data_IF_073395290828
#
_entry.id   IF_073395290828
#
_cell.length_a   1.000
_cell.length_b   1.000
_cell.length_c   1.000
_cell.angle_alpha   90.00
_cell.angle_beta   90.00
_cell.angle_gamma   90.00
#
_symmetry.space_group_name_H-M   'P 1'
#
loop_
_entity.id
_entity.type
_entity.pdbx_description
1 polymer ?
#
# COMPACT_ATOMS: atom_id res chain seq x y z
N UNK A 1 -14.31 22.69 47.00
CA UNK A 1 -13.64 21.05 46.46
C UNK A 1 -13.52 21.56 44.71
N UNK A 2 -12.05 21.51 44.75
CA UNK A 2 -11.24 21.56 43.47
C UNK A 2 -11.35 20.78 42.38
N UNK A 3 -11.66 20.49 41.57
CA UNK A 3 -11.99 19.70 40.85
C UNK A 3 -10.69 20.13 39.29
N UNK A 4 -9.52 19.42 39.99
CA UNK A 4 -8.15 19.43 39.06
C UNK A 4 -8.59 18.85 37.57
N UNK A 5 -9.06 19.35 37.11
CA UNK A 5 -9.36 19.29 35.37
C UNK A 5 -7.66 18.98 34.74
N UNK A 6 -7.48 17.92 34.91
CA UNK A 6 -5.56 17.65 34.06
C UNK A 6 -5.76 18.17 33.09
N UNK A 7 -4.83 19.07 32.88
CA UNK A 7 -4.85 19.73 31.38
C UNK A 7 -4.99 19.00 30.38
N UNK A 8 -5.86 18.86 29.94
CA UNK A 8 -6.48 18.73 28.51
C UNK A 8 -5.76 19.70 27.83
N UNK A 9 -5.03 19.70 27.13
CA UNK A 9 -4.92 21.18 25.30
C UNK A 9 -6.05 20.52 25.00
N UNK A 10 -7.02 21.95 24.26
CA UNK A 10 -8.13 21.98 24.19
C UNK A 10 -7.73 22.61 23.02
N UNK A 11 -7.58 21.86 21.20
CA UNK A 11 -7.00 22.57 20.41
C UNK A 11 -8.62 22.79 19.58
N UNK A 12 -9.07 24.40 19.30
CA UNK A 12 -10.10 24.83 18.54
C UNK A 12 -9.38 25.22 17.07
N UNK A 13 -10.52 24.15 16.15
CA UNK A 13 -9.85 24.51 14.50
C UNK A 13 -11.70 24.63 13.98
N UNK A 14 -11.27 26.21 13.21
CA UNK A 14 -12.52 26.56 12.86
C UNK A 14 -12.13 25.55 10.91
N UNK A 15 -13.48 24.84 10.55
CA UNK A 15 -13.84 24.59 9.47
C UNK A 15 -14.70 24.79 8.87
N UNK A 16 -14.13 25.19 7.06
CA UNK A 16 -15.49 25.22 6.56
C UNK A 16 -16.95 24.34 6.51
N UNK A 17 -18.18 25.20 6.35
CA UNK A 17 -19.37 24.37 6.01
C UNK A 17 -19.24 23.36 4.84
N UNK A 18 -18.28 22.56 4.54
CA UNK A 18 -18.51 21.63 3.19
C UNK A 18 -18.02 20.34 3.96
N UNK A 19 -18.28 19.04 2.95
CA UNK A 19 -18.06 17.61 3.52
C UNK A 19 -15.97 17.52 3.05
N UNK A 20 -15.44 17.98 1.93
CA UNK A 20 -14.42 18.00 1.66
C UNK A 20 -13.68 18.71 3.36
N UNK A 21 -13.83 19.79 3.50
CA UNK A 21 -13.28 20.22 4.60
C UNK A 21 -13.20 19.59 5.72
N UNK A 22 -14.49 19.04 6.02
CA UNK A 22 -14.28 18.01 7.47
C UNK A 22 -13.60 16.78 7.57
N UNK A 23 -14.09 16.18 5.91
CA UNK A 23 -13.29 15.03 6.02
C UNK A 23 -11.88 15.16 6.00
N UNK A 24 -10.82 16.31 5.25
CA UNK A 24 -9.27 16.54 5.60
C UNK A 24 -9.23 16.67 6.72
N UNK A 25 -9.77 17.28 8.29
CA UNK A 25 -9.93 17.37 9.10
C UNK A 25 -9.38 15.76 9.79
N UNK A 26 -10.46 15.04 9.51
CA UNK A 26 -10.45 14.10 10.13
C UNK A 26 -9.61 12.94 9.90
N UNK A 27 -9.42 13.31 8.38
CA UNK A 27 -8.37 12.48 8.47
C UNK A 27 -6.76 12.58 8.18
N UNK A 28 -6.48 13.96 8.76
CA UNK A 28 -5.39 14.53 9.57
C UNK A 28 -4.97 14.16 10.98
N UNK A 29 -6.40 13.62 11.13
CA UNK A 29 -5.64 12.95 12.77
C UNK A 29 -4.94 11.64 12.91
N UNK A 30 -5.04 10.84 11.39
CA UNK A 30 -4.83 9.62 11.40
C UNK A 30 -3.04 9.93 10.26
N UNK A 31 -2.72 10.87 10.18
CA UNK A 31 -1.20 11.03 10.01
C UNK A 31 -0.72 11.48 11.06
N UNK A 32 0.89 10.96 11.68
CA UNK A 32 1.65 10.96 12.34
C UNK A 32 2.43 12.48 12.32
N UNK A 33 2.23 13.37 13.12
CA UNK A 33 2.92 15.16 12.68
C UNK A 33 3.80 15.10 13.37
N UNK A 34 4.06 14.50 14.19
CA UNK A 34 5.16 14.36 14.99
C UNK A 34 6.28 14.59 14.83
N UNK A 35 7.26 15.81 15.08
CA UNK A 35 8.94 16.28 14.79
C UNK A 35 9.73 15.55 16.01
N UNK A 36 9.12 14.90 16.50
CA UNK A 36 10.22 14.74 17.86
C UNK A 36 11.28 13.57 16.84
N UNK A 37 11.25 12.60 16.28
CA UNK A 37 12.14 11.79 15.57
C UNK A 37 12.60 11.84 13.74
N UNK A 38 13.36 11.08 13.38
CA UNK A 38 13.38 10.81 12.24
C UNK A 38 12.66 9.20 11.79
N UNK A 39 12.39 9.57 10.49
CA UNK A 39 11.69 7.94 10.33
C UNK A 39 12.31 6.87 9.36
N UNK A 40 13.57 7.50 8.54
CA UNK A 40 14.10 6.88 7.46
C UNK A 40 15.45 7.86 7.60
N UNK A 41 16.57 7.12 7.41
CA UNK A 41 17.85 7.20 6.71
C UNK A 41 17.91 6.36 5.54
N UNK A 42 18.21 7.29 4.66
CA UNK A 42 18.53 7.23 3.25
C UNK A 42 19.96 7.04 2.95
N UNK A 43 20.83 5.94 2.60
CA UNK A 43 22.40 5.45 2.69
C UNK A 43 22.96 5.39 1.43
N UNK A 44 23.01 7.05 0.54
CA UNK A 44 24.14 6.85 -0.65
C UNK A 44 25.07 6.34 -0.47
N UNK A 45 25.80 5.42 -1.56
CA UNK A 45 27.32 5.12 -1.90
C UNK A 45 28.14 6.81 -2.04
N UNK A 46 28.75 7.12 -1.11
CA UNK A 46 30.12 8.28 -1.51
C UNK A 46 31.16 7.58 -2.40
N UNK A 47 31.53 8.33 -3.26
CA UNK A 47 32.36 8.23 -3.95
C UNK A 47 33.81 8.39 -3.58
N UNK A 48 34.31 7.13 -2.79
CA UNK A 48 35.65 8.06 -2.48
C UNK A 48 36.49 7.22 -2.53
N UNK A 49 37.16 7.80 -4.01
CA UNK A 49 37.83 7.12 -5.29
C UNK A 49 39.68 7.41 -4.18
N UNK A 50 40.03 6.43 -3.14
CA UNK A 50 41.28 6.45 -2.51
C UNK A 50 41.97 5.01 -2.95
N UNK A 51 43.13 4.85 -3.16
CA UNK A 51 43.83 3.74 -3.47
C UNK A 51 43.80 2.56 -2.48
N UNK A 52 43.27 1.24 -2.15
CA UNK A 52 43.54 0.08 -2.08
C UNK A 52 44.43 -0.35 -0.49
N UNK A 53 43.13 -0.08 0.53
CA UNK A 53 43.07 -0.79 1.66
C UNK A 53 41.33 -0.81 2.19
N UNK A 54 40.92 -2.17 2.28
CA UNK A 54 39.49 -2.50 2.67
C UNK A 54 38.47 -1.21 2.78
N UNK A 55 37.63 -1.19 1.84
CA UNK A 55 36.62 0.10 1.91
C UNK A 55 35.54 0.12 2.47
N UNK A 56 35.72 0.75 4.09
CA UNK A 56 34.84 1.09 4.75
C UNK A 56 34.06 2.25 3.52
N UNK A 57 33.13 2.40 2.79
CA UNK A 57 32.50 2.80 1.79
C UNK A 57 31.94 4.37 2.69
N UNK A 58 32.54 4.99 3.05
CA UNK A 58 31.37 6.64 3.67
C UNK A 58 30.11 6.52 3.20
N UNK A 59 29.32 6.23 3.61
CA UNK A 59 27.75 7.14 3.46
C UNK A 59 27.60 7.92 3.41
N UNK A 60 26.84 8.48 2.37
CA UNK A 60 25.92 9.62 3.03
C UNK A 60 24.73 9.51 3.33
N UNK A 61 24.47 9.67 4.54
CA UNK A 61 22.92 10.04 5.03
C UNK A 61 22.24 10.95 4.66
N UNK A 62 20.75 10.42 3.94
CA UNK A 62 19.90 11.63 4.62
C UNK A 62 18.63 11.40 5.13
N UNK A 63 18.63 12.46 5.89
CA UNK A 63 17.54 12.33 7.19
C UNK A 63 16.55 12.15 6.86
N UNK A 64 15.08 11.84 7.03
CA UNK A 64 13.67 11.21 6.16
C UNK A 64 12.78 11.45 7.22
N UNK A 65 11.70 11.91 6.86
CA UNK A 65 10.31 11.43 7.24
C UNK A 65 9.33 10.70 6.27
N UNK A 66 8.73 10.12 6.74
CA UNK A 66 8.33 9.03 6.31
C UNK A 66 6.33 9.68 6.15
N UNK A 67 5.50 9.28 4.74
CA UNK A 67 4.30 10.20 5.17
C UNK A 67 3.54 8.86 4.24
N UNK A 68 2.44 8.15 5.05
CA UNK A 68 1.43 7.70 4.32
C UNK A 68 0.62 8.57 3.70
N UNK A 69 0.36 7.90 1.78
CA UNK A 69 -0.58 9.01 0.97
C UNK A 69 -2.22 8.29 0.76
N UNK A 70 -2.10 7.16 1.67
CA UNK A 70 -3.42 6.29 1.09
C UNK A 70 -3.43 5.76 2.20
N UNK A 71 -5.02 5.39 2.60
CA UNK A 71 -5.53 4.73 3.39
C UNK A 71 -5.35 3.06 2.65
N UNK A 72 -4.87 2.42 3.85
CA UNK A 72 -5.31 0.90 3.30
C UNK A 72 -6.42 0.13 3.26
N UNK A 73 -6.56 -0.02 1.97
CA UNK A 73 -8.42 -0.50 1.84
C UNK A 73 -8.47 -1.69 1.98
N UNK A 74 -7.72 -2.53 2.24
CA UNK A 74 -7.67 -3.63 2.88
C UNK A 74 -7.85 -3.60 4.63
N UNK A 75 -7.77 -2.89 5.32
CA UNK A 75 -8.51 -2.28 6.31
C UNK A 75 -9.97 -2.03 6.37
N UNK A 76 -10.65 -1.42 5.30
CA UNK A 76 -11.65 -1.43 5.12
C UNK A 76 -12.75 -3.09 4.97
N UNK A 77 -13.01 -3.49 5.91
CA UNK A 77 -14.18 -4.45 6.00
C UNK A 77 -14.75 -4.58 5.01
N UNK A 78 -14.42 -5.59 3.54
CA UNK A 78 -15.86 -5.74 2.77
C UNK A 78 -15.62 -4.59 1.90
N UNK A 79 -14.57 -4.16 1.32
CA UNK A 79 -14.78 -2.76 0.02
C UNK A 79 -14.13 -3.91 -1.30
N UNK A 80 -14.96 -3.48 -1.97
CA UNK A 80 -14.19 -3.89 -3.29
C UNK A 80 -14.58 -5.13 -4.28
N UNK A 81 -13.86 -5.97 -3.50
CA UNK A 81 -13.58 -7.12 -4.43
C UNK A 81 -13.62 -8.55 -3.81
N UNK A 82 -14.95 -8.75 -3.34
CA UNK A 82 -15.26 -9.59 -2.72
C UNK A 82 -15.13 -10.94 -1.82
N UNK A 83 -13.68 -10.67 -1.66
CA UNK A 83 -12.87 -12.07 -0.93
C UNK A 83 -13.40 -11.63 0.83
N UNK A 84 -13.91 -12.38 0.98
CA UNK A 84 -14.48 -12.64 2.58
C UNK A 84 -13.43 -13.57 3.20
N UNK A 85 -12.84 -12.27 4.59
CA UNK A 85 -12.33 -12.38 5.37
C UNK A 85 -10.73 -13.61 4.72
N UNK A 86 -10.11 -12.72 5.04
CA UNK A 86 -8.35 -13.31 5.88
C UNK A 86 -7.55 -12.01 6.66
N UNK A 87 -7.95 -11.16 7.36
CA UNK A 87 -7.41 -10.38 8.11
C UNK A 87 -7.92 -10.80 9.92
N UNK A 88 -7.28 -11.72 10.36
CA UNK A 88 -7.80 -12.01 11.90
C UNK A 88 -7.45 -10.21 12.27
N UNK A 89 -8.54 -9.97 13.13
CA UNK A 89 -7.96 -8.78 13.59
C UNK A 89 -7.16 -8.62 15.03
N UNK A 90 -6.77 -9.84 15.42
CA UNK A 90 -5.95 -10.30 15.96
C UNK A 90 -4.57 -10.80 15.59
N UNK A 91 -4.34 -10.88 14.45
CA UNK A 91 -3.09 -10.58 13.34
C UNK A 91 -2.78 -9.66 13.70
N UNK A 92 -1.19 -9.37 14.02
CA UNK A 92 -0.56 -7.81 14.00
C UNK A 92 -0.63 -7.47 12.15
N UNK A 93 -1.87 -7.25 11.86
CA UNK A 93 -2.27 -6.38 10.87
C UNK A 93 -1.78 -4.91 10.42
N UNK A 94 -0.39 -5.52 10.09
CA UNK A 94 0.17 -4.35 8.95
C UNK A 94 0.02 -2.73 9.20
N UNK A 95 0.08 -2.55 10.36
CA UNK A 95 0.35 -1.32 10.58
C UNK A 95 1.25 -0.24 9.64
N UNK A 96 0.62 0.28 8.56
CA UNK A 96 1.65 0.35 7.43
C UNK A 96 2.23 -0.76 7.31
N UNK A 97 3.23 -0.63 5.95
CA UNK A 97 4.12 -1.49 5.72
C UNK A 97 5.33 -1.21 6.34
N UNK A 98 5.29 -0.31 7.41
CA UNK A 98 6.87 0.31 7.86
C UNK A 98 5.98 0.90 9.23
N UNK A 99 6.20 0.58 10.02
CA UNK A 99 5.87 1.00 11.80
C UNK A 99 6.59 2.58 11.83
N UNK A 100 5.48 3.40 12.06
CA UNK A 100 6.11 4.62 12.41
C UNK A 100 7.54 5.15 13.61
N UNK A 101 6.89 4.33 14.51
CA UNK A 101 7.36 3.52 15.91
C UNK A 101 8.88 3.62 15.64
N UNK A 102 9.32 2.76 14.80
CA UNK A 102 11.38 2.33 14.16
C UNK A 102 11.84 3.41 13.08
N UNK A 103 12.98 3.85 13.49
CA UNK A 103 14.04 4.30 12.30
C UNK A 103 14.30 3.27 11.27
N UNK A 104 14.04 3.34 9.82
CA UNK A 104 14.92 2.29 9.01
C UNK A 104 15.69 3.18 8.24
N UNK A 105 16.29 2.15 7.84
CA UNK A 105 17.98 2.05 6.95
C UNK A 105 17.32 1.70 5.74
N UNK A 106 17.89 2.90 4.67
CA UNK A 106 17.57 2.20 3.34
C UNK A 106 19.25 2.16 2.63
N UNK A 107 19.57 1.45 2.22
CA UNK A 107 20.97 1.18 2.01
C UNK A 107 20.79 1.33 0.09
N UNK A 108 21.07 2.39 -0.75
CA UNK A 108 20.95 2.55 -1.92
C UNK A 108 21.87 1.40 -3.22
N UNK A 109 21.43 0.39 -3.72
CA UNK A 109 22.34 -0.29 -4.17
C UNK A 109 22.41 0.02 -5.84
N UNK A 110 21.50 0.42 -6.39
CA UNK A 110 21.65 0.51 -7.59
C UNK A 110 20.89 2.13 -8.16
N UNK A 111 21.33 2.44 -9.51
CA UNK A 111 20.80 3.42 -9.97
C UNK A 111 19.89 2.29 -11.16
N UNK A 112 18.49 2.91 -11.28
CA UNK A 112 17.77 2.51 -12.58
C UNK A 112 16.95 3.83 -12.95
N UNK A 113 16.57 3.42 -14.74
CA UNK A 113 16.47 4.20 -15.21
C UNK A 113 14.78 4.09 -15.37
N UNK A 114 14.08 4.96 -15.64
CA UNK A 114 12.69 5.12 -15.17
C UNK A 114 12.06 4.32 -16.03
N UNK A 115 12.35 4.00 -17.48
CA UNK A 115 11.84 3.18 -18.32
C UNK A 115 12.23 1.49 -18.41
N UNK A 116 13.32 1.43 -17.71
CA UNK A 116 13.64 0.26 -17.23
C UNK A 116 12.93 -0.78 -15.90
N UNK A 117 11.80 -0.05 -15.23
CA UNK A 117 11.09 -0.44 -14.41
C UNK A 117 9.62 -1.26 -14.51
N UNK A 118 9.28 -2.13 -14.67
CA UNK A 118 7.95 -2.57 -14.77
C UNK A 118 6.91 -2.23 -13.36
N UNK A 119 6.09 -2.05 -13.61
CA UNK A 119 5.41 -1.96 -12.81
C UNK A 119 4.58 -2.37 -11.89
N UNK A 120 4.23 -3.63 -12.53
CA UNK A 120 3.69 -5.28 -12.33
C UNK A 120 4.93 -5.85 -11.10
N UNK A 121 5.75 -5.58 -11.36
CA UNK A 121 7.27 -6.07 -9.64
C UNK A 121 6.88 -4.72 -8.68
N UNK A 122 6.28 -4.30 -9.10
CA UNK A 122 5.79 -3.19 -7.72
C UNK A 122 4.63 -3.30 -7.01
N UNK A 123 4.61 -3.30 -5.66
CA UNK A 123 3.72 -3.79 -4.16
C UNK A 123 3.19 -2.86 -3.27
N UNK A 124 1.96 -3.21 -2.66
CA UNK A 124 2.07 -2.45 -1.24
C UNK A 124 1.90 -1.33 -1.80
N UNK A 125 1.12 -0.85 -0.66
CA UNK A 125 0.82 1.12 -0.67
C UNK A 125 2.26 1.62 -0.83
N UNK A 126 2.11 2.94 -1.44
CA UNK A 126 3.11 3.60 -1.69
C UNK A 126 3.42 4.59 0.01
N UNK A 127 4.82 4.99 0.35
CA UNK A 127 4.72 6.24 1.12
C UNK A 127 5.69 7.47 0.43
N UNK A 128 5.23 8.25 1.68
CA UNK A 128 6.36 9.41 0.17
C UNK A 128 6.93 9.22 1.33
N UNK A 129 8.53 10.06 1.09
CA UNK A 129 9.65 10.26 1.44
C UNK A 129 9.73 11.56 1.71
N UNK A 130 9.78 12.83 2.69
CA UNK A 130 10.45 13.72 2.59
C UNK A 130 11.75 14.28 3.44
N UNK A 131 12.59 15.10 3.56
CA UNK A 131 13.09 15.97 4.48
C UNK A 131 13.01 15.77 5.47
N UNK A 132 13.49 15.63 6.42
CA UNK A 132 13.39 15.60 8.09
C UNK A 132 12.76 16.86 8.95
N UNK A 133 11.91 16.96 9.32
CA UNK A 133 11.61 18.29 10.28
C UNK A 133 11.79 18.34 11.48
N UNK A 134 12.85 17.18 11.94
CA UNK A 134 12.86 16.35 13.48
C UNK A 134 13.72 17.81 14.08
N UNK A 135 13.10 17.87 15.47
CA UNK A 135 13.35 19.09 16.16
C UNK A 135 14.42 18.83 17.11
N UNK A 136 15.02 17.60 17.25
CA UNK A 136 16.42 17.43 17.66
C UNK A 136 17.27 17.71 17.04
N UNK A 137 17.49 18.17 15.80
CA UNK A 137 18.68 18.45 14.98
C UNK A 137 19.07 19.69 15.00
N UNK A 138 20.38 20.05 14.70
CA UNK A 138 20.78 21.63 14.74
C UNK A 138 20.04 22.08 13.67
N UNK A 139 19.48 23.35 13.61
CA UNK A 139 19.08 23.83 12.44
C UNK A 139 20.41 24.25 11.49
N UNK A 140 21.32 24.07 10.98
CA UNK A 140 22.65 23.73 10.20
C UNK A 140 22.55 22.56 9.71
N UNK A 141 22.24 21.66 10.38
CA UNK A 141 21.93 20.02 10.13
C UNK A 141 20.77 19.88 9.09
N UNK A 142 19.62 20.29 9.46
CA UNK A 142 18.14 20.38 9.07
C UNK A 142 18.48 20.93 7.82
N UNK A 143 18.94 21.79 7.50
CA UNK A 143 19.06 23.01 6.28
C UNK A 143 19.81 22.34 5.51
N UNK A 144 21.51 22.05 5.64
CA UNK A 144 22.66 21.25 4.90
C UNK A 144 21.69 19.39 4.44
N UNK A 145 20.86 19.09 5.30
CA UNK A 145 19.90 17.98 5.11
C UNK A 145 18.62 18.06 4.00
N UNK A 146 18.05 19.21 4.14
CA UNK A 146 16.86 19.93 3.20
C UNK A 146 17.58 19.89 1.56
N UNK A 147 19.12 20.93 1.78
CA UNK A 147 19.54 20.88 0.31
C UNK A 147 19.91 19.78 -0.32
N UNK A 148 20.55 18.70 0.12
CA UNK A 148 21.12 17.56 0.15
C UNK A 148 20.20 16.79 -0.72
N UNK A 149 18.38 16.78 -0.04
CA UNK A 149 17.48 15.88 -0.14
C UNK A 149 17.28 16.37 -1.66
N UNK A 150 17.35 17.87 -1.50
CA UNK A 150 16.75 18.54 -2.84
C UNK A 150 17.01 18.32 -3.98
N UNK A 151 19.00 18.57 -3.81
CA UNK A 151 19.44 18.32 -4.69
C UNK A 151 19.50 16.86 -4.76
N UNK A 152 19.55 15.64 -4.58
CA UNK A 152 19.35 14.30 -4.87
C UNK A 152 18.00 14.04 -5.74
N UNK A 153 16.42 15.08 -5.14
CA UNK A 153 15.47 14.61 -5.81
C UNK A 153 15.94 15.63 -7.63
N UNK A 154 15.99 16.52 -7.74
CA UNK A 154 16.44 17.69 -8.98
C UNK A 154 17.57 16.61 -9.58
N UNK A 155 18.45 15.92 -9.26
CA UNK A 155 19.48 15.10 -10.10
C UNK A 155 18.98 13.92 -10.20
N UNK A 156 18.00 12.99 -9.97
CA UNK A 156 17.51 12.14 -9.82
C UNK A 156 16.50 12.17 -11.17
N UNK A 157 15.54 13.35 -11.13
CA UNK A 157 14.52 13.87 -12.33
C UNK A 157 15.29 14.31 -13.44
N UNK A 158 16.20 15.05 -13.37
CA UNK A 158 17.39 15.40 -14.46
C UNK A 158 18.04 14.40 -15.29
N UNK A 159 18.34 13.48 -14.83
CA UNK A 159 18.34 12.02 -15.66
C UNK A 159 17.24 11.13 -15.78
N UNK A 160 16.28 11.02 -15.23
CA UNK A 160 15.17 10.02 -15.17
C UNK A 160 16.01 9.12 -14.97
N UNK A 161 15.99 8.96 -13.38
CA UNK A 161 16.90 7.52 -12.78
C UNK A 161 15.33 7.49 -11.43
N UNK A 162 15.63 6.38 -11.23
CA UNK A 162 15.49 5.68 -9.96
C UNK A 162 16.22 5.28 -9.06
N UNK A 163 16.02 5.06 -7.62
CA UNK A 163 17.08 4.02 -6.86
C UNK A 163 16.80 3.13 -6.40
N UNK A 164 17.14 1.82 -6.77
CA UNK A 164 17.03 0.71 -6.15
C UNK A 164 17.46 0.48 -4.42
N UNK A 165 17.05 0.45 -3.32
CA UNK A 165 17.33 0.32 -2.15
C UNK A 165 17.13 -0.92 -1.34
N UNK A 166 18.16 -1.27 -0.54
CA UNK A 166 18.20 -2.45 0.36
C UNK A 166 17.67 -2.63 1.76
N UNK A 167 16.51 -2.75 2.45
CA UNK A 167 16.34 -2.46 3.81
C UNK A 167 17.32 -2.77 4.47
N UNK A 168 18.07 -2.32 5.39
CA UNK A 168 18.89 -2.86 6.17
C UNK A 168 18.28 -3.90 7.60
N UNK A 169 18.91 -4.39 8.05
CA UNK A 169 18.44 -5.65 8.90
C UNK A 169 18.33 -5.22 10.20
N UNK A 170 16.94 -4.75 10.84
CA UNK A 170 16.61 -3.80 12.27
C UNK A 170 17.16 -4.59 13.76
N UNK A 171 17.56 -6.45 13.24
CA UNK A 171 17.85 -7.42 14.27
C UNK A 171 18.25 -8.60 13.81
N UNK A 172 19.41 -9.02 13.76
CA UNK A 172 19.56 -10.55 13.21
C UNK A 172 18.92 -11.30 14.44
N UNK A 173 17.77 -11.89 13.93
CA UNK A 173 17.42 -13.04 15.21
C UNK A 173 18.57 -13.91 15.53
N UNK A 174 19.08 -14.64 16.69
CA UNK A 174 19.75 -15.15 17.15
C UNK A 174 19.87 -16.74 16.44
N UNK A 175 19.07 -17.21 15.95
CA UNK A 175 18.60 -18.59 15.51
C UNK A 175 18.89 -19.30 14.16
N UNK A 176 19.04 -17.93 13.39
CA UNK A 176 18.99 -18.25 12.00
C UNK A 176 19.74 -17.31 11.29
N UNK A 177 20.84 -18.39 10.40
CA UNK A 177 22.19 -17.41 9.72
C UNK A 177 21.73 -17.14 8.13
N UNK A 178 20.72 -17.07 8.26
CA UNK A 178 20.35 -16.29 6.94
C UNK A 178 18.92 -14.92 7.13
N UNK A 179 20.26 -14.27 6.54
CA UNK A 179 19.12 -12.80 6.69
C UNK A 179 18.39 -12.85 5.72
N UNK A 180 17.40 -12.25 5.29
CA UNK A 180 16.11 -12.02 4.25
C UNK A 180 16.24 -10.39 4.60
N UNK A 181 16.20 -10.08 3.27
CA UNK A 181 16.22 -8.83 3.03
C UNK A 181 15.02 -8.06 2.33
N UNK A 182 14.25 -6.92 2.28
CA UNK A 182 13.53 -6.07 1.45
C UNK A 182 14.00 -4.88 0.35
N UNK A 183 13.59 -4.98 -0.70
CA UNK A 183 14.37 -4.03 -1.75
C UNK A 183 12.58 -3.08 -1.96
N UNK A 184 13.23 -1.92 -2.52
CA UNK A 184 12.46 -0.90 -2.75
C UNK A 184 12.69 -0.03 -4.00
N UNK A 185 12.14 0.38 -4.88
CA UNK A 185 12.52 1.60 -5.35
C UNK A 185 12.13 2.87 -5.11
N UNK A 186 12.84 3.88 -5.12
CA UNK A 186 12.70 5.01 -4.72
C UNK A 186 12.68 5.84 -5.94
N UNK A 187 11.17 6.46 -6.40
CA UNK A 187 10.88 7.34 -7.44
C UNK A 187 11.07 8.94 -7.38
N UNK A 188 11.82 9.57 -8.08
CA UNK A 188 11.79 11.29 -7.55
C UNK A 188 10.27 12.08 -8.23
N UNK A 189 9.76 12.95 -7.40
CA UNK A 189 8.48 13.66 -7.88
C UNK A 189 8.92 15.43 -8.02
N UNK A 190 8.19 15.70 -8.78
CA UNK A 190 8.58 16.55 -8.98
C UNK A 190 8.41 18.20 -7.96
N UNK A 191 7.52 17.47 -6.95
CA UNK A 191 6.76 17.99 -5.72
C UNK A 191 8.22 18.29 -4.45
N UNK A 192 9.41 17.82 -5.21
CA UNK A 192 10.61 17.89 -4.01
C UNK A 192 10.75 16.37 -2.51
N UNK A 193 9.70 15.88 -3.27
CA UNK A 193 9.66 14.25 -2.38
C UNK A 193 9.95 13.20 -3.37
N UNK A 194 10.22 12.28 -2.38
CA UNK A 194 10.58 10.77 -3.03
C UNK A 194 8.88 9.65 -2.65
N UNK A 195 8.97 9.01 -3.97
CA UNK A 195 7.95 8.26 -3.42
C UNK A 195 8.86 6.50 -3.26
N UNK A 196 8.35 5.76 -2.01
CA UNK A 196 9.13 4.81 -2.22
C UNK A 196 7.88 3.87 -2.41
N UNK A 197 8.30 2.55 -2.87
CA UNK A 197 6.99 1.34 -3.13
C UNK A 197 7.95 0.17 -3.45
N UNK A 198 7.71 -0.97 -2.55
CA UNK A 198 8.10 -2.08 -2.07
C UNK A 198 8.19 -3.46 -3.89
N UNK A 199 9.47 -4.00 -4.14
CA UNK A 199 9.69 -4.48 -4.57
C UNK A 199 9.46 -6.38 -5.07
N UNK A 200 9.03 -6.96 -5.81
CA UNK A 200 9.15 -8.34 -5.98
C UNK A 200 10.30 -8.73 -6.40
N UNK A 201 10.71 -9.47 -5.14
CA UNK A 201 11.99 -10.19 -5.77
C UNK A 201 11.44 -11.55 -6.30
N UNK A 202 12.81 -12.66 -6.88
CA UNK A 202 12.72 -13.71 -7.36
C UNK A 202 11.65 -14.39 -6.92
N UNK A 203 11.69 -14.94 -5.60
CA UNK A 203 10.95 -15.73 -4.60
C UNK A 203 9.63 -15.45 -4.71
N UNK A 204 9.30 -13.95 -5.31
CA UNK A 204 7.63 -13.27 -5.15
C UNK A 204 7.21 -13.69 -6.61
N UNK A 205 8.30 -14.05 -7.39
CA UNK A 205 7.76 -13.54 -8.74
C UNK A 205 6.69 -15.40 -9.06
N UNK A 206 5.41 -15.17 -10.24
CA UNK A 206 4.94 -16.11 -10.09
C UNK A 206 5.43 -16.35 -11.90
N UNK A 207 5.73 -17.66 -12.81
CA UNK A 207 6.28 -18.03 -13.81
C UNK A 207 5.45 -17.21 -14.47
N UNK A 208 5.67 -16.45 -15.86
CA UNK A 208 5.26 -15.45 -16.70
C UNK A 208 5.32 -15.40 -18.11
N UNK A 209 4.94 -16.17 -18.89
CA UNK A 209 5.06 -16.00 -20.25
C UNK A 209 4.24 -14.21 -21.15
N UNK A 210 5.05 -13.77 -21.11
CA UNK A 210 4.14 -12.31 -21.94
C UNK A 210 4.75 -12.35 -23.47
N UNK A 211 4.12 -11.96 -24.42
CA UNK A 211 4.24 -12.55 -25.47
C UNK A 211 4.47 -11.07 -26.17
N UNK A 212 5.58 -11.51 -27.46
CA UNK A 212 5.51 -9.73 -27.71
C UNK A 212 5.01 -9.59 -28.33
N UNK A 213 5.36 -7.85 -28.13
CA UNK A 213 4.09 -6.56 -28.93
C UNK A 213 4.85 -6.41 -30.23
N UNK A 214 3.85 -7.00 -31.16
CA UNK A 214 3.73 -7.48 -32.59
C UNK A 214 3.91 -6.04 -32.89
N UNK A 215 4.96 -4.94 -33.94
CA UNK A 215 5.19 -3.87 -34.20
C UNK A 215 3.63 -3.73 -35.33
N UNK A 216 3.38 -4.80 -36.10
CA UNK A 216 2.52 -4.46 -36.97
C UNK A 216 1.17 -5.24 -36.70
N UNK A 217 0.33 -4.30 -37.62
CA UNK A 217 -1.31 -4.98 -37.20
C UNK A 217 -2.28 -4.75 -38.33
N UNK A 218 -3.32 -5.18 -39.10
CA UNK A 218 -3.94 -4.68 -39.97
C UNK A 218 -4.74 -3.41 -39.53
N UNK A 219 -4.75 -2.67 -40.63
CA UNK A 219 -5.04 -1.61 -40.87
C UNK A 219 -6.84 -1.56 -40.82
N UNK A 220 -7.59 -2.98 -40.82
CA UNK A 220 -8.56 -3.28 -40.78
C UNK A 220 -9.12 -3.48 -38.84
N UNK A 221 -8.46 -4.12 -38.34
CA UNK A 221 -8.01 -3.61 -36.95
C UNK A 221 -7.81 -2.50 -36.36
N UNK A 222 -6.57 -1.56 -36.62
CA UNK A 222 -5.88 -0.52 -36.29
C UNK A 222 -7.25 0.72 -36.36
N UNK A 223 -7.56 0.82 -37.40
CA UNK A 223 -8.58 1.93 -37.85
C UNK A 223 -9.81 2.20 -36.65
N UNK A 224 -10.96 1.09 -35.99
CA UNK A 224 -11.66 1.04 -35.38
C UNK A 224 -10.73 1.47 -34.14
N UNK A 225 -10.01 0.46 -33.74
CA UNK A 225 -9.56 1.29 -32.18
C UNK A 225 -8.96 2.53 -32.14
N UNK A 226 -8.46 3.08 -33.22
CA UNK A 226 -7.60 4.76 -32.90
C UNK A 226 -9.19 5.31 -33.05
N UNK A 227 -10.23 5.05 -33.62
CA UNK A 227 -11.24 6.06 -33.69
C UNK A 227 -11.87 6.24 -32.14
N UNK A 228 -11.55 4.93 -31.74
CA UNK A 228 -12.75 4.64 -29.89
C UNK A 228 -11.43 5.23 -29.26
N UNK A 229 -10.03 5.13 -29.35
CA UNK A 229 -9.87 5.93 -28.35
C UNK A 229 -9.67 7.81 -28.91
N UNK A 230 -10.08 8.08 -30.12
CA UNK A 230 -10.03 9.10 -30.51
C UNK A 230 -10.88 9.94 -30.40
N UNK A 231 -12.40 9.05 -29.12
CA UNK A 231 -13.80 9.71 -28.86
C UNK A 231 -13.40 10.04 -27.13
N UNK A 232 -12.52 9.24 -26.81
CA UNK A 232 -12.28 9.61 -25.24
C UNK A 232 -11.98 10.66 -25.21
N UNK A 233 -12.62 11.51 -24.27
CA UNK A 233 -11.77 12.66 -23.46
C UNK A 233 -10.54 12.58 -22.69
N UNK A 234 -9.56 13.32 -23.13
CA UNK A 234 -8.05 13.20 -22.38
C UNK A 234 -7.80 14.38 -21.36
N UNK A 235 -8.26 13.94 -20.03
CA UNK A 235 -7.65 15.07 -19.15
C UNK A 235 -6.19 15.06 -19.01
N UNK A 236 -6.02 16.31 -18.64
CA UNK A 236 -4.40 16.60 -18.47
C UNK A 236 -3.55 16.19 -16.81
N UNK A 237 -4.37 16.26 -16.33
CA UNK A 237 -4.23 15.72 -15.20
C UNK A 237 -5.46 14.74 -14.01
N UNK A 238 -4.97 13.81 -13.93
CA UNK A 238 -5.95 12.66 -13.02
C UNK A 238 -6.41 13.20 -12.12
N UNK A 239 -7.46 13.37 -11.35
CA UNK A 239 -7.86 13.89 -10.19
C UNK A 239 -8.85 13.23 -9.34
N UNK A 240 -8.29 12.33 -8.48
CA UNK A 240 -9.30 10.77 -7.68
C UNK A 240 -9.94 12.02 -6.87
N UNK A 241 -10.76 12.85 -6.84
CA UNK A 241 -11.97 13.90 -6.31
C UNK A 241 -13.09 13.36 -7.17
N UNK A 242 -12.38 13.08 -8.82
CA UNK A 242 -14.13 12.98 -9.23
C UNK A 242 -14.38 11.98 -10.07
N UNK A 243 -13.92 10.50 -9.29
CA UNK A 243 -13.85 9.20 -9.07
C UNK A 243 -15.10 8.97 -7.57
N UNK A 244 -16.68 8.45 -7.97
CA UNK A 244 -17.57 7.81 -6.71
C UNK A 244 -17.74 6.49 -6.73
N UNK A 245 -16.61 5.94 -5.86
CA UNK A 245 -17.01 4.45 -5.55
C UNK A 245 -18.10 4.25 -4.85
N UNK A 246 -18.79 4.86 -3.79
CA UNK A 246 -19.66 4.82 -3.41
C UNK A 246 -19.30 4.27 -1.99
N UNK A 247 -18.10 4.19 -1.89
CA UNK A 247 -17.22 3.15 -0.36
C UNK A 247 -18.02 4.21 0.72
N UNK A 248 -17.77 5.29 1.29
CA UNK A 248 -18.96 5.97 2.09
C UNK A 248 -20.23 5.29 2.55
N UNK A 249 -20.79 5.26 1.17
CA UNK A 249 -22.34 4.90 1.32
C UNK A 249 -22.47 3.45 2.07
N UNK A 250 -21.49 2.76 1.69
CA UNK A 250 -21.26 1.09 1.65
C UNK A 250 -20.59 1.04 3.29
N UNK A 251 -19.65 1.70 3.67
CA UNK A 251 -19.39 1.61 5.12
C UNK A 251 -20.58 2.46 5.97
N UNK A 252 -21.15 3.23 5.91
CA UNK A 252 -22.06 3.52 6.13
C UNK A 252 -23.30 2.34 6.60
N UNK A 253 -23.75 1.63 5.31
CA UNK A 253 -23.95 0.67 5.46
C UNK A 253 -24.16 -0.32 6.64
N UNK A 254 -22.81 -0.63 6.56
CA UNK A 254 -22.29 -1.26 7.59
C UNK A 254 -22.16 -1.14 9.16
N UNK A 255 -21.80 0.47 9.18
CA UNK A 255 -21.97 0.57 10.34
C UNK A 255 -23.06 0.99 11.07
N UNK A 256 -24.07 1.32 10.13
CA UNK A 256 -25.63 1.88 10.51
C UNK A 256 -26.41 -0.08 10.67
N UNK A 257 -26.00 -1.21 10.35
CA UNK A 257 -26.81 -2.09 10.35
C UNK A 257 -27.11 -2.07 12.12
N UNK A 258 -28.37 -1.98 11.98
CA UNK A 258 -28.63 -2.74 14.19
C UNK A 258 -28.18 -3.74 14.32
N UNK A 259 -27.57 -4.15 15.37
CA UNK A 259 -27.03 -5.23 16.18
C UNK A 259 -28.90 -5.66 16.63
N UNK A 260 -30.16 -6.05 15.70
CA UNK A 260 -31.50 -6.64 15.85
C UNK A 260 -31.25 -7.33 14.42
N UNK A 261 -31.57 -8.75 14.83
CA UNK A 261 -31.99 -9.65 14.48
C UNK A 261 -31.38 -11.12 14.43
N UNK A 262 -30.50 -11.71 15.77
CA UNK A 262 -30.73 -12.38 16.12
C UNK A 262 -32.49 -13.46 15.83
N UNK A 263 -32.99 -14.14 14.43
CA UNK A 263 -33.90 -14.23 14.57
C UNK A 263 -34.26 -15.08 15.63
N UNK A 264 -35.18 -15.34 16.44
CA UNK A 264 -35.36 -16.34 17.42
C UNK A 264 -35.80 -17.00 16.40
N UNK A 265 -35.42 -18.71 16.54
CA UNK A 265 -35.39 -19.69 15.81
C UNK A 265 -36.90 -19.53 16.06
N UNK A 266 -38.06 -20.91 15.35
CA UNK A 266 -38.68 -21.06 15.29
C UNK A 266 -39.19 -21.98 16.36
N UNK A 267 -38.92 -22.38 17.11
CA UNK A 267 -39.01 -23.57 18.00
C UNK A 267 -39.84 -24.77 17.57
N UNK A 268 -38.96 -25.57 17.27
CA UNK A 268 -39.48 -27.48 17.48
C UNK A 268 -40.59 -27.41 16.48
N UNK A 269 -40.24 -27.65 15.06
CA UNK A 269 -41.22 -28.76 14.45
C UNK A 269 -40.38 -30.46 15.32
N UNK A 270 -41.13 -30.99 16.01
CA UNK A 270 -41.33 -32.31 16.60
C UNK A 270 -40.78 -33.55 15.51
N UNK A 271 -40.02 -33.76 15.81
CA UNK A 271 -39.74 -35.38 14.85
C UNK A 271 -40.71 -36.56 15.26
N UNK A 272 -41.95 -36.81 14.46
CA UNK A 272 -42.74 -38.34 14.93
C UNK A 272 -41.61 -39.39 14.08
N UNK A 273 -41.71 -40.38 14.86
CA UNK A 273 -40.64 -41.45 14.42
C UNK A 273 -41.31 -42.52 13.69
N UNK A 274 -40.45 -42.92 12.65
CA UNK A 274 -40.70 -44.58 12.24
C UNK A 274 -42.08 -45.19 11.95
N UNK A 275 -42.39 -45.96 10.60
CA UNK A 275 -42.58 -46.96 10.30
C UNK A 275 -42.05 -48.18 8.82
N UNK A 276 -41.56 -49.11 8.95
CA UNK A 276 -41.23 -49.29 7.69
C UNK A 276 -41.50 -50.95 7.63
N UNK A 277 -42.23 -51.46 6.69
CA UNK A 277 -42.78 -52.91 5.97
C UNK A 277 -43.64 -53.01 5.41
N UNK A 278 -44.15 -53.49 3.79
CA UNK A 278 -42.99 -54.67 3.48
C UNK A 278 -43.74 -54.77 1.99
N UNK A 279 -43.29 -55.76 1.40
CA UNK A 279 -43.73 -55.85 -0.16
C UNK A 279 -44.54 -56.58 -0.63
N UNK A 280 -45.96 -56.30 -1.87
CA UNK A 280 -45.80 -57.16 -2.88
C UNK A 280 -45.71 -57.08 -4.33
N UNK A 281 -45.39 -58.37 -4.35
CA UNK A 281 -45.02 -58.54 -6.16
C UNK A 281 -45.84 -58.83 -7.31
N UNK A 282 -46.01 -57.69 -8.31
CA UNK A 282 -46.46 -58.39 -9.69
C UNK A 282 -45.97 -58.21 -11.19
N UNK A 283 -45.22 -58.67 -11.29
CA UNK A 283 -44.79 -59.18 -13.29
C UNK A 283 -45.23 -60.02 -13.99
N UNK A 284 -45.76 -59.29 -15.15
CA UNK A 284 -45.90 -59.91 -16.06
C UNK A 284 -45.84 -59.21 -17.13
N UNK A 285 -44.90 -59.81 -18.34
CA UNK A 285 -44.38 -59.42 -19.85
C UNK A 285 -44.49 -60.40 -20.55
N UNK A 286 -45.62 -60.53 -21.22
CA UNK A 286 -45.69 -61.62 -22.22
C UNK A 286 -44.94 -61.46 -23.78
N UNK A 287 -43.75 -62.55 -24.14
CA UNK A 287 -42.88 -62.46 -25.40
C UNK A 287 -43.56 -63.03 -26.68
N UNK A 288 -44.17 -63.12 -27.82
CA UNK A 288 -44.73 -63.67 -28.47
C UNK A 288 -43.24 -64.51 -29.21
N UNK A 289 -44.20 -65.69 -30.20
CA UNK A 289 -42.31 -66.55 -30.48
C UNK A 289 -41.96 -66.29 -32.14
N UNK A 290 -40.69 -67.32 -31.61
CA UNK A 290 -40.41 -68.44 -32.88
C UNK A 290 -39.63 -69.03 -32.19
#
# INVERSE_FOLDING_TARGET
>A
ADIAILGTDIDVQTVEDNVLSLEMVFKSWLHDHSTEREHLHLLLPSGGLGPAAAPRATLMCLKCDLQERLLDPALLSGAADGTVRAADPNAPGQMAAWPTTVLHKLQVVKALKSEGVCESVLYGLPLIIKATSCWQLDWDELEINQYSFHALCHSLLKRKWMLLAKREPQNPSPNWSVLVHSYYVIIPSDSATLLVKAVAIRELLLPSAFPALLTEHPESVRGPMESALNSLEVEVAYNPLHLKSNLYKYLRSVLYKPLQRQQAQPRDQRPERHQPKQQQSRAKATVAPL
#
